data_IF_014419922117
#
_entry.id   IF_014419922117
#
_cell.length_a   1.000
_cell.length_b   1.000
_cell.length_c   1.000
_cell.angle_alpha   90.00
_cell.angle_beta   90.00
_cell.angle_gamma   90.00
#
_symmetry.space_group_name_H-M   'P 1'
#
loop_
_entity.id
_entity.type
_entity.pdbx_description
1 polymer ?
#
# COMPACT_ATOMS: atom_id res chain seq x y z
N UNK A 1 -41.56 -16.69 -28.20
CA UNK A 1 -41.59 -14.92 -28.41
C UNK A 1 -40.80 -14.67 -27.23
N UNK A 2 -40.01 -14.29 -26.27
CA UNK A 2 -39.58 -13.72 -25.33
C UNK A 2 -38.37 -14.40 -24.31
N UNK A 3 -37.10 -14.55 -25.49
CA UNK A 3 -36.04 -15.30 -24.52
C UNK A 3 -34.78 -14.56 -25.08
N UNK A 4 -34.90 -13.67 -25.93
CA UNK A 4 -33.62 -12.91 -26.64
C UNK A 4 -33.13 -11.82 -25.61
N UNK A 5 -33.99 -10.99 -24.70
CA UNK A 5 -33.80 -9.42 -23.81
C UNK A 5 -32.62 -9.52 -22.44
N UNK A 6 -32.61 -10.93 -22.32
CA UNK A 6 -31.67 -10.91 -20.74
C UNK A 6 -30.23 -10.87 -21.25
N UNK A 7 -29.47 -10.87 -22.35
CA UNK A 7 -28.24 -10.86 -22.66
C UNK A 7 -27.38 -9.49 -22.77
N UNK A 8 -27.89 -8.51 -22.06
CA UNK A 8 -27.10 -6.97 -22.51
C UNK A 8 -27.07 -6.38 -21.27
N UNK A 9 -27.47 -7.01 -20.04
CA UNK A 9 -27.10 -5.86 -18.82
C UNK A 9 -25.81 -5.77 -17.79
N UNK A 10 -25.14 -4.60 -18.02
CA UNK A 10 -24.04 -4.65 -17.51
C UNK A 10 -24.24 -4.59 -16.18
N UNK A 11 -23.54 -5.22 -15.25
CA UNK A 11 -23.34 -5.27 -13.84
C UNK A 11 -22.61 -4.25 -13.49
N UNK A 12 -23.34 -3.11 -12.97
CA UNK A 12 -22.86 -1.61 -12.30
C UNK A 12 -22.36 -2.04 -10.40
N UNK A 13 -20.75 -1.71 -10.81
CA UNK A 13 -20.25 -2.32 -9.30
C UNK A 13 -19.49 -1.23 -8.83
N UNK A 14 -19.54 -0.92 -7.50
CA UNK A 14 -18.71 0.34 -6.98
C UNK A 14 -17.98 -0.39 -5.62
N UNK A 15 -16.50 0.09 -5.92
CA UNK A 15 -15.67 -0.59 -5.43
C UNK A 15 -15.20 0.94 -4.39
N UNK A 16 -15.30 0.37 -2.74
CA UNK A 16 -14.81 1.30 -1.73
C UNK A 16 -13.59 0.75 -1.42
N UNK A 17 -12.81 1.93 -1.77
CA UNK A 17 -11.18 1.83 -1.90
C UNK A 17 -10.87 3.16 -1.10
N UNK A 18 -10.98 3.71 -0.38
CA UNK A 18 -10.45 5.50 -0.31
C UNK A 18 -9.36 5.06 1.22
N UNK A 19 -8.54 4.57 0.78
CA UNK A 19 -7.64 4.65 1.79
C UNK A 19 -5.94 4.60 1.48
N UNK A 20 -4.71 4.45 2.13
CA UNK A 20 -3.68 5.25 1.71
C UNK A 20 -3.06 3.68 0.99
N UNK A 21 -1.83 3.92 0.06
CA UNK A 21 -1.41 3.31 -1.28
C UNK A 21 -1.21 2.44 -0.93
N UNK A 22 -0.31 1.93 0.71
CA UNK A 22 0.01 0.63 0.69
C UNK A 22 -1.42 -0.22 0.95
N UNK A 23 -2.19 0.24 1.41
CA UNK A 23 -4.01 -0.54 1.77
C UNK A 23 -4.26 -0.74 0.14
N UNK A 24 -3.98 -0.22 -1.12
CA UNK A 24 -4.59 -0.14 -2.21
C UNK A 24 -3.79 -1.08 -2.91
N UNK A 25 -2.51 -1.32 -2.87
CA UNK A 25 -1.33 -2.55 -3.04
C UNK A 25 -1.92 -3.61 -2.87
N UNK A 26 -2.42 -4.05 -1.65
CA UNK A 26 -2.77 -5.28 -0.66
C UNK A 26 -3.89 -5.58 -0.93
N UNK A 27 -5.02 -4.55 -1.50
CA UNK A 27 -6.05 -5.08 -2.44
C UNK A 27 -6.31 -5.23 -3.98
N UNK A 28 -4.98 -5.15 -5.02
CA UNK A 28 -4.99 -5.13 -6.06
C UNK A 28 -5.50 -6.41 -6.52
N UNK A 29 -4.92 -7.65 -6.13
CA UNK A 29 -5.38 -8.71 -6.58
C UNK A 29 -6.83 -9.18 -6.09
N UNK A 30 -7.47 -8.73 -5.69
CA UNK A 30 -9.04 -8.72 -4.96
C UNK A 30 -9.95 -7.63 -5.96
N UNK A 31 -9.19 -6.17 -6.25
CA UNK A 31 -9.77 -5.73 -7.50
C UNK A 31 -9.63 -6.06 -8.43
N UNK A 32 -8.28 -6.72 -9.26
CA UNK A 32 -8.20 -6.91 -10.51
C UNK A 32 -9.15 -8.93 -10.76
N UNK A 33 -9.95 -8.97 -9.50
CA UNK A 33 -11.14 -10.32 -9.50
C UNK A 33 -11.86 -9.87 -9.50
N UNK A 34 -12.56 -8.57 -9.57
CA UNK A 34 -13.68 -7.93 -9.69
C UNK A 34 -13.62 -7.43 -11.51
N UNK A 35 -12.58 -6.73 -11.50
CA UNK A 35 -12.29 -6.11 -12.99
C UNK A 35 -12.23 -7.00 -14.51
N UNK A 36 -12.11 -8.73 -13.75
CA UNK A 36 -11.20 -9.20 -14.89
C UNK A 36 -12.84 -10.14 -15.48
N UNK A 37 -13.82 -10.10 -14.87
CA UNK A 37 -15.21 -10.80 -15.01
C UNK A 37 -16.20 -10.02 -16.45
N UNK A 38 -16.44 -10.57 -17.37
CA UNK A 38 -17.17 -10.03 -18.19
C UNK A 38 -18.22 -9.43 -17.97
N UNK A 39 -18.52 -8.40 -18.56
CA UNK A 39 -19.72 -7.55 -18.68
C UNK A 39 -20.02 -6.31 -17.74
N UNK A 40 -19.38 -6.04 -16.74
CA UNK A 40 -19.21 -4.77 -15.88
C UNK A 40 -18.87 -3.82 -15.78
N UNK A 41 -19.57 -2.61 -15.48
CA UNK A 41 -19.47 -1.56 -15.14
C UNK A 41 -18.67 -0.82 -14.20
N UNK A 42 -17.74 -0.48 -13.97
CA UNK A 42 -16.67 -0.66 -12.39
C UNK A 42 -16.62 0.82 -12.25
N UNK A 43 -17.10 1.71 -10.82
CA UNK A 43 -16.23 2.10 -10.33
C UNK A 43 -15.67 2.44 -9.23
N UNK A 44 -14.64 2.97 -9.19
CA UNK A 44 -13.36 2.88 -7.55
C UNK A 44 -13.42 4.02 -7.07
N UNK A 45 -13.71 4.01 -5.71
CA UNK A 45 -13.54 5.41 -4.86
C UNK A 45 -11.95 5.31 -4.33
N UNK A 46 -11.37 6.24 -4.62
CA UNK A 46 -9.84 6.46 -4.18
C UNK A 46 -9.86 7.14 -3.02
N UNK A 47 -9.00 7.60 -2.56
CA UNK A 47 -8.26 8.50 -1.60
C UNK A 47 -7.36 9.45 -2.44
N UNK A 48 -7.29 10.98 -1.11
CA UNK A 48 -6.46 11.98 -2.53
C UNK A 48 -5.39 11.39 -1.93
N UNK A 49 -4.85 10.39 -1.27
CA UNK A 49 -3.54 10.03 -0.78
C UNK A 49 -3.26 8.65 -2.01
N UNK A 50 -4.39 8.23 -2.20
CA UNK A 50 -3.82 7.20 -3.43
C UNK A 50 -4.03 7.25 -5.21
N UNK A 51 -4.64 8.58 -5.00
CA UNK A 51 -5.21 8.82 -6.38
C UNK A 51 -4.25 8.36 -7.58
N UNK A 52 -2.84 8.98 -7.09
CA UNK A 52 -1.33 8.87 -7.97
C UNK A 52 -1.37 7.44 -8.44
N UNK A 53 -1.47 6.24 -8.28
CA UNK A 53 -1.56 5.15 -8.31
C UNK A 53 -2.76 4.43 -8.82
N UNK A 54 -3.75 5.23 -9.22
CA UNK A 54 -4.76 4.75 -10.38
C UNK A 54 -4.33 3.86 -11.51
N UNK A 55 -2.94 4.38 -11.94
CA UNK A 55 -2.50 3.69 -13.14
C UNK A 55 -2.06 2.18 -12.50
N UNK A 56 -2.11 1.69 -11.65
CA UNK A 56 -1.49 0.44 -10.89
C UNK A 56 -3.02 -0.41 -11.36
N UNK A 57 -4.47 0.48 -11.74
CA UNK A 57 -5.71 -0.56 -11.76
C UNK A 57 -5.61 -0.21 -13.14
N UNK A 58 -5.56 -1.45 -13.91
CA UNK A 58 -6.22 -0.69 -15.76
C UNK A 58 -7.32 -2.38 -15.95
N UNK A 59 -8.13 -1.41 -16.76
CA UNK A 59 -9.37 -2.30 -17.34
C UNK A 59 -10.12 -1.38 -18.49
N UNK A 60 -11.27 -2.33 -18.76
CA UNK A 60 -12.07 -1.75 -19.92
C UNK A 60 -13.24 -1.26 -18.81
N UNK A 61 -13.94 0.19 -19.27
CA UNK A 61 -15.01 0.58 -18.24
C UNK A 61 -15.04 0.76 -17.03
N UNK A 62 -13.83 1.36 -16.57
CA UNK A 62 -13.48 1.56 -15.19
C UNK A 62 -13.43 3.05 -14.85
N UNK A 63 -13.85 3.31 -13.65
CA UNK A 63 -14.10 5.20 -13.48
C UNK A 63 -13.68 5.27 -11.99
N UNK A 64 -12.95 6.21 -12.05
CA UNK A 64 -12.01 6.53 -10.71
C UNK A 64 -12.87 7.94 -9.75
N UNK A 65 -13.11 7.94 -8.45
CA UNK A 65 -13.33 9.21 -7.93
C UNK A 65 -12.68 9.30 -7.35
N UNK A 66 -12.17 10.25 -6.23
CA UNK A 66 -11.20 11.05 -5.69
C UNK A 66 -11.97 11.26 -4.46
N UNK A 67 -12.05 10.79 -3.03
CA UNK A 67 -12.71 10.78 -2.09
C UNK A 67 -11.44 11.78 -0.36
N UNK A 68 -11.42 12.42 0.28
CA UNK A 68 -11.01 12.51 1.32
C UNK A 68 -10.57 11.01 2.00
N UNK A 69 -9.33 10.92 2.59
CA UNK A 69 -9.07 10.02 3.60
C UNK A 69 -10.09 9.96 4.74
N UNK A 70 -10.47 10.53 4.94
CA UNK A 70 -11.79 10.80 5.94
C UNK A 70 -12.63 11.34 5.49
N UNK A 71 -13.75 10.70 5.15
CA UNK A 71 -14.42 11.12 4.61
C UNK A 71 -15.26 12.30 5.45
N UNK A 72 -15.31 13.43 4.66
CA UNK A 72 -16.07 14.26 5.24
C UNK A 72 -17.44 14.20 4.80
N UNK A 73 -18.71 14.92 5.75
CA UNK A 73 -19.92 14.90 5.66
C UNK A 73 -20.70 15.00 3.98
N UNK A 74 -20.05 15.90 3.58
CA UNK A 74 -20.42 16.18 2.20
C UNK A 74 -20.12 14.94 1.54
N UNK A 75 -19.20 14.73 1.44
CA UNK A 75 -18.78 13.33 0.62
C UNK A 75 -19.31 11.90 0.87
N UNK A 76 -19.92 11.64 2.34
CA UNK A 76 -20.67 10.87 3.08
C UNK A 76 -22.22 10.73 1.91
N UNK A 77 -22.94 12.27 2.12
CA UNK A 77 -24.07 12.19 1.63
C UNK A 77 -24.18 12.10 0.08
N UNK A 78 -22.67 12.58 -0.72
CA UNK A 78 -22.69 11.96 -2.21
C UNK A 78 -22.72 10.80 -2.30
N UNK A 79 -22.49 10.22 -1.34
CA UNK A 79 -22.02 8.49 -1.30
C UNK A 79 -23.45 7.59 -1.32
N UNK A 80 -24.43 8.29 -0.12
CA UNK A 80 -25.82 8.09 -0.72
C UNK A 80 -26.76 8.56 -1.19
N UNK A 81 -26.60 9.78 -1.93
CA UNK A 81 -27.10 9.79 -2.86
C UNK A 81 -26.91 9.29 -4.13
N UNK A 82 -25.67 8.79 -4.68
CA UNK A 82 -25.85 7.77 -5.49
C UNK A 82 -26.11 6.72 -5.29
N UNK A 83 -26.57 5.99 -4.18
CA UNK A 83 -26.64 4.38 -4.00
C UNK A 83 -28.21 4.77 -3.79
N UNK A 84 -28.83 5.57 -3.62
CA UNK A 84 -30.63 5.93 -3.97
C UNK A 84 -30.95 6.14 -5.74
N UNK A 85 -29.90 7.32 -6.31
CA UNK A 85 -30.40 7.13 -7.22
C UNK A 85 -30.32 6.53 -8.50
N UNK A 86 -28.80 6.21 -8.41
CA UNK A 86 -28.27 5.04 -9.31
C UNK A 86 -28.34 3.40 -9.22
N UNK A 87 -29.03 2.52 -10.18
CA UNK A 87 -28.86 1.19 -10.03
C UNK A 87 -27.42 0.60 -9.92
N UNK A 88 -27.05 0.59 -9.02
CA UNK A 88 -26.06 -0.18 -8.18
C UNK A 88 -26.43 -1.71 -7.88
N UNK A 89 -25.49 -2.66 -8.71
CA UNK A 89 -25.93 -4.12 -8.09
C UNK A 89 -25.08 -4.78 -7.65
N UNK A 90 -23.74 -4.42 -7.08
CA UNK A 90 -23.06 -4.74 -6.28
C UNK A 90 -21.84 -3.93 -5.65
N UNK A 91 -22.03 -3.78 -4.19
CA UNK A 91 -20.95 -3.03 -3.26
C UNK A 91 -19.86 -3.70 -2.59
N UNK A 92 -18.15 -3.35 -2.70
CA UNK A 92 -17.29 -4.01 -2.61
C UNK A 92 -16.78 -3.13 -1.50
N UNK A 93 -16.72 -3.47 -0.49
CA UNK A 93 -16.30 -2.67 0.90
C UNK A 93 -14.76 -2.95 1.22
N UNK A 94 -13.86 -2.43 0.49
CA UNK A 94 -12.21 -3.15 0.90
C UNK A 94 -11.67 -1.91 1.97
N UNK A 95 -12.00 -1.14 1.98
CA UNK A 95 -11.83 -0.45 3.27
C UNK A 95 -12.49 -0.22 4.23
N UNK A 96 -12.26 -0.88 5.68
CA UNK A 96 -13.07 -1.11 6.62
C UNK A 96 -13.71 0.41 7.55
N UNK A 97 -14.02 1.29 6.54
CA UNK A 97 -14.74 2.66 7.79
C UNK A 97 -16.14 1.87 8.19
N UNK A 98 -16.92 2.40 9.34
CA UNK A 98 -17.52 1.97 10.06
C UNK A 98 -18.99 2.60 9.23
N UNK A 99 -18.60 4.20 8.49
CA UNK A 99 -19.61 4.39 7.45
C UNK A 99 -20.15 3.52 6.11
N UNK A 100 -19.17 2.92 5.67
CA UNK A 100 -19.57 2.12 4.63
C UNK A 100 -20.19 1.06 4.91
N UNK A 101 -20.26 0.09 6.48
CA UNK A 101 -20.68 -0.93 6.83
C UNK A 101 -22.12 -0.29 7.31
N UNK A 102 -22.41 0.56 7.59
CA UNK A 102 -24.00 1.18 7.73
C UNK A 102 -24.41 1.54 6.50
N UNK A 103 -24.18 1.55 5.18
CA UNK A 103 -24.80 1.57 3.83
C UNK A 103 -25.79 0.55 3.79
N UNK A 104 -25.25 -1.27 4.29
CA UNK A 104 -26.28 -2.06 3.72
C UNK A 104 -27.39 -1.96 4.34
N UNK A 105 -27.81 -1.44 5.79
CA UNK A 105 -28.74 -1.05 6.93
C UNK A 105 -29.44 -0.63 5.86
N UNK A 106 -29.10 0.23 4.94
CA UNK A 106 -29.74 1.73 4.33
C UNK A 106 -30.54 1.08 2.98
N UNK A 107 -29.70 0.37 2.70
CA UNK A 107 -29.51 0.46 0.98
C UNK A 107 -29.74 -1.70 0.27
N UNK A 108 -31.28 -2.18 1.58
CA UNK A 108 -31.29 -3.47 1.32
C UNK A 108 -31.24 -4.24 -0.02
N UNK A 109 -31.44 -3.48 -1.43
CA UNK A 109 -31.25 -4.06 -2.40
C UNK A 109 -30.61 -4.34 -2.87
N UNK A 110 -29.03 -3.71 -2.87
CA UNK A 110 -27.80 -3.66 -3.14
C UNK A 110 -27.15 -4.75 -2.59
N UNK A 111 -26.14 -5.54 -3.59
CA UNK A 111 -25.59 -6.91 -2.66
C UNK A 111 -24.77 -6.22 -2.50
N UNK A 112 -24.01 -6.16 -0.71
CA UNK A 112 -22.65 -5.84 -0.09
C UNK A 112 -22.08 -6.82 0.18
N UNK A 113 -20.28 -6.35 -0.30
CA UNK A 113 -19.53 -7.74 0.13
C UNK A 113 -18.56 -6.91 1.15
N UNK A 114 -17.54 -7.18 2.24
CA UNK A 114 -16.83 -6.82 2.75
C UNK A 114 -16.36 -7.53 3.58
N UNK A 115 -15.17 -7.15 4.54
CA UNK A 115 -14.09 -8.07 5.93
C UNK A 115 -14.77 -7.31 6.61
N UNK A 116 -15.41 -7.55 7.49
CA UNK A 116 -15.59 -6.92 8.94
C UNK A 116 -14.30 -7.19 9.47
N UNK A 117 -13.87 -6.16 10.73
CA UNK A 117 -12.97 -6.60 11.77
C UNK A 117 -13.78 -6.53 12.88
N UNK A 118 -13.02 -7.83 13.53
CA UNK A 118 -13.29 -8.14 14.97
C UNK A 118 -12.25 -7.95 15.66
N UNK A 119 -12.28 -7.51 17.11
CA UNK A 119 -10.89 -7.05 17.67
C UNK A 119 -11.58 -6.09 19.55
N UNK A 120 -10.50 -6.65 19.74
CA UNK A 120 -10.47 -5.46 21.31
C UNK A 120 -10.94 -3.80 21.38
N UNK A 121 -10.88 -3.24 20.05
CA UNK A 121 -10.51 -2.03 19.71
C UNK A 121 -12.17 -1.59 19.59
N UNK A 122 -13.46 -1.09 20.22
CA UNK A 122 -14.40 -0.53 20.29
C UNK A 122 -14.70 0.30 18.91
N UNK A 123 -13.69 0.69 18.07
CA UNK A 123 -13.57 1.18 16.75
C UNK A 123 -14.63 0.70 15.69
N UNK A 124 -14.37 -1.05 15.88
CA UNK A 124 -14.57 -1.82 15.20
C UNK A 124 -16.10 -2.49 15.35
N UNK A 125 -16.31 -2.08 16.21
CA UNK A 125 -17.62 -2.72 17.20
C UNK A 125 -18.95 -2.51 16.21
N UNK A 126 -18.98 -1.22 14.83
CA UNK A 126 -20.28 -1.14 13.96
C UNK A 126 -19.77 -2.16 12.72
N UNK A 127 -18.46 -2.36 12.28
CA UNK A 127 -18.06 -3.10 11.40
C UNK A 127 -19.16 -4.54 11.75
N UNK A 128 -18.82 -4.96 12.67
CA UNK A 128 -19.42 -6.40 13.54
C UNK A 128 -20.27 -6.66 13.29
N UNK A 129 -21.08 -5.55 14.12
CA UNK A 129 -22.73 -5.33 14.28
C UNK A 129 -23.44 -5.39 12.65
N UNK A 130 -23.00 -4.60 12.16
CA UNK A 130 -23.56 -4.77 10.45
C UNK A 130 -23.10 -5.46 9.53
N UNK A 131 -22.72 -6.66 10.09
CA UNK A 131 -22.27 -7.98 9.05
C UNK A 131 -23.38 -8.33 8.88
N UNK A 132 -24.81 -8.51 9.31
CA UNK A 132 -25.71 -9.47 8.91
C UNK A 132 -26.26 -8.65 8.02
N UNK A 133 -26.27 -7.48 7.76
CA UNK A 133 -26.85 -6.93 6.24
C UNK A 133 -26.21 -6.97 5.22
N UNK A 134 -24.63 -7.79 5.32
CA UNK A 134 -24.23 -7.53 3.93
C UNK A 134 -24.80 -9.28 3.61
N UNK A 135 -24.07 -9.00 1.80
CA UNK A 135 -24.95 -10.23 1.07
C UNK A 135 -23.44 -11.32 1.31
N UNK A 136 -22.53 -10.90 1.68
CA UNK A 136 -20.85 -11.77 1.67
C UNK A 136 -20.43 -11.38 2.43
N UNK A 137 -19.57 -11.26 3.96
CA UNK A 137 -18.71 -11.01 4.76
C UNK A 137 -17.45 -12.11 4.70
N UNK A 138 -16.36 -11.81 5.22
CA UNK A 138 -15.65 -12.57 5.86
C UNK A 138 -15.00 -11.65 7.27
N UNK A 139 -14.75 -12.37 7.86
CA UNK A 139 -14.35 -12.19 9.74
C UNK A 139 -12.78 -11.69 9.84
N UNK A 140 -12.27 -11.01 9.81
CA UNK A 140 -10.82 -10.52 10.23
C UNK A 140 -10.76 -10.80 11.79
N UNK A 141 -10.76 -11.64 12.28
CA UNK A 141 -10.91 -11.40 13.47
C UNK A 141 -9.48 -11.33 14.20
N UNK A 142 -8.98 -9.70 14.88
CA UNK A 142 -8.04 -9.26 15.16
C UNK A 142 -7.68 -9.93 16.71
N UNK A 143 -8.79 -10.72 17.32
CA UNK A 143 -8.52 -11.37 18.95
C UNK A 143 -7.32 -12.23 18.76
N UNK A 144 -7.15 -12.85 17.13
CA UNK A 144 -6.17 -13.82 17.49
C UNK A 144 -4.72 -13.34 16.88
N UNK A 145 -4.05 -13.46 17.52
CA UNK A 145 -2.48 -13.11 17.58
C UNK A 145 -1.72 -14.15 16.57
N UNK A 146 -1.99 -14.99 16.10
CA UNK A 146 -0.92 -15.80 15.60
C UNK A 146 -1.30 -16.50 14.58
N UNK A 147 -2.53 -16.66 14.09
CA UNK A 147 -3.64 -17.92 12.91
C UNK A 147 -4.21 -16.74 12.47
N UNK A 148 -3.22 -15.44 11.86
CA UNK A 148 -4.36 -14.64 11.37
C UNK A 148 -3.88 -14.55 9.38
N UNK A 149 -4.81 -14.56 8.69
CA UNK A 149 -4.97 -14.60 7.21
C UNK A 149 -4.44 -13.09 7.08
N UNK A 150 -3.72 -12.58 5.94
CA UNK A 150 -3.21 -11.88 5.51
C UNK A 150 -4.59 -10.67 4.81
N UNK A 151 -4.92 -9.50 4.95
CA UNK A 151 -5.84 -8.68 4.38
C UNK A 151 -6.07 -9.09 2.62
N UNK A 152 -4.83 -9.34 1.81
CA UNK A 152 -4.42 -9.61 0.97
C UNK A 152 -5.59 -10.83 0.60
N UNK A 153 -5.19 -11.95 1.65
CA UNK A 153 -5.51 -13.06 1.02
C UNK A 153 -7.40 -12.97 1.25
N UNK A 154 -7.84 -12.36 2.58
CA UNK A 154 -8.92 -12.21 2.76
C UNK A 154 -10.14 -11.56 1.86
N UNK A 155 -9.42 -10.22 1.24
CA UNK A 155 -10.28 -9.99 -0.01
C UNK A 155 -10.10 -10.33 -1.05
N UNK A 156 -9.03 -10.91 -1.68
CA UNK A 156 -9.15 -12.38 -2.63
C UNK A 156 -10.22 -13.26 -2.75
N UNK A 157 -10.50 -13.77 -0.93
CA UNK A 157 -11.25 -14.48 -0.61
C UNK A 157 -12.67 -14.34 -0.87
N UNK A 158 -12.89 -12.56 -0.37
CA UNK A 158 -14.08 -11.72 -0.58
C UNK A 158 -14.80 -12.00 -2.65
N UNK A 159 -13.65 -11.61 -3.31
CA UNK A 159 -13.70 -11.68 -4.27
C UNK A 159 -13.90 -12.71 -5.54
N UNK A 160 -13.36 -13.74 -4.99
CA UNK A 160 -13.04 -15.15 -6.13
C UNK A 160 -14.56 -16.07 -6.11
N UNK A 161 -14.20 -16.54 -7.19
CA UNK A 161 -15.28 -17.75 -7.45
C UNK A 161 -14.55 -19.00 -7.57
N UNK A 162 -13.77 -19.38 -6.35
CA UNK A 162 -13.37 -20.92 -6.32
C UNK A 162 -11.95 -20.36 -6.84
N UNK A 163 -11.53 -20.40 -7.43
CA UNK A 163 -9.86 -20.34 -8.19
C UNK A 163 -9.15 -18.95 -7.18
N UNK A 164 -8.22 -19.10 -6.93
CA UNK A 164 -7.02 -18.38 -6.17
C UNK A 164 -5.68 -18.33 -7.05
N UNK A 165 -5.75 -17.19 -7.70
CA UNK A 165 -4.56 -17.37 -8.34
C UNK A 165 -3.12 -16.43 -7.37
N UNK A 166 -2.56 -17.09 -7.18
CA UNK A 166 -1.69 -16.95 -6.45
C UNK A 166 -0.67 -16.08 -6.97
N UNK A 167 -0.40 -15.76 -8.65
CA UNK A 167 0.36 -15.11 -9.12
C UNK A 167 0.08 -13.72 -9.31
N UNK A 168 -0.46 -13.01 -8.89
CA UNK A 168 -0.81 -12.31 -9.37
C UNK A 168 0.43 -10.93 -9.22
N UNK A 169 0.53 -10.38 -10.74
CA UNK A 169 1.79 -9.57 -11.00
C UNK A 169 0.99 -8.26 -11.48
N UNK A 170 1.40 -7.07 -11.12
CA UNK A 170 0.48 -5.89 -11.49
C UNK A 170 1.27 -5.73 -13.44
N UNK A 171 0.55 -5.19 -14.29
CA UNK A 171 0.69 -5.45 -15.31
C UNK A 171 2.41 -4.37 -16.01
N UNK A 172 3.12 -5.00 -16.69
CA UNK A 172 4.00 -4.45 -16.94
C UNK A 172 4.37 -3.53 -18.19
N UNK A 173 3.18 -3.09 -18.25
CA UNK A 173 3.02 -1.60 -19.31
C UNK A 173 3.29 -0.39 -19.07
N UNK A 174 3.57 -0.40 -17.48
CA UNK A 174 4.32 1.23 -17.27
C UNK A 174 5.67 0.95 -17.85
N UNK A 175 5.95 2.28 -18.72
CA UNK A 175 6.97 2.76 -19.71
C UNK A 175 7.52 3.06 -18.54
N UNK A 176 8.81 3.30 -18.44
CA UNK A 176 9.88 3.65 -17.91
C UNK A 176 10.22 4.86 -18.18
N UNK A 177 9.98 6.23 -17.82
CA UNK A 177 10.01 7.33 -18.32
C UNK A 177 11.65 8.09 -18.86
N UNK A 178 11.53 9.12 -19.36
CA UNK A 178 13.04 9.72 -20.13
C UNK A 178 13.74 10.17 -19.08
N UNK A 179 13.17 10.86 -17.48
CA UNK A 179 13.65 11.16 -16.71
C UNK A 179 14.67 10.17 -15.83
N UNK A 180 13.79 9.04 -16.16
CA UNK A 180 14.56 7.78 -15.30
C UNK A 180 15.24 7.10 -16.17
N UNK A 181 15.54 6.93 -17.05
CA UNK A 181 16.75 6.17 -17.87
C UNK A 181 17.73 7.09 -17.83
N UNK A 182 17.64 8.23 -18.26
CA UNK A 182 18.94 9.34 -17.93
C UNK A 182 19.41 9.36 -16.89
N UNK A 183 18.25 9.36 -15.72
CA UNK A 183 18.93 9.73 -14.20
C UNK A 183 19.15 8.58 -13.05
N UNK A 184 18.30 7.21 -13.55
CA UNK A 184 18.49 6.62 -12.35
C UNK A 184 19.88 5.90 -12.97
N UNK A 185 20.97 5.09 -11.79
CA UNK A 185 21.91 4.20 -11.86
C UNK A 185 21.19 3.24 -12.23
N UNK A 186 22.43 2.24 -12.68
CA UNK A 186 22.23 0.61 -13.01
C UNK A 186 22.79 0.16 -11.59
N UNK A 187 22.18 -0.75 -11.27
CA UNK A 187 22.68 -1.76 -9.98
C UNK A 187 22.60 -0.89 -8.55
N UNK A 188 21.36 -0.74 -7.92
CA UNK A 188 21.14 -0.11 -6.98
C UNK A 188 20.57 -0.58 -5.69
N UNK A 189 20.82 -0.27 -4.79
CA UNK A 189 19.67 -0.59 -3.82
C UNK A 189 18.73 0.74 -3.21
N UNK A 190 17.56 0.32 -3.58
CA UNK A 190 16.36 1.26 -2.84
C UNK A 190 16.41 1.77 -1.45
N UNK A 191 16.66 2.56 -0.95
CA UNK A 191 16.00 2.89 0.56
C UNK A 191 15.01 3.81 0.62
N UNK A 192 14.30 3.84 1.15
CA UNK A 192 13.01 4.44 1.92
C UNK A 192 12.84 4.48 3.29
N UNK A 193 13.07 5.77 3.95
CA UNK A 193 13.41 5.76 5.84
C UNK A 193 12.32 6.57 6.46
N UNK A 194 10.99 6.53 6.95
CA UNK A 194 9.96 7.37 7.44
C UNK A 194 10.93 8.17 8.66
N UNK A 195 10.39 9.77 8.70
CA UNK A 195 10.78 10.40 9.41
C UNK A 195 10.57 10.15 10.88
N UNK A 196 9.13 9.90 11.32
CA UNK A 196 8.90 9.84 12.16
C UNK A 196 9.32 8.52 12.99
N UNK A 197 9.59 7.51 12.01
CA UNK A 197 10.32 6.14 12.69
C UNK A 197 11.51 6.69 13.22
N UNK A 198 12.36 7.16 12.08
CA UNK A 198 14.18 7.97 12.72
C UNK A 198 14.19 8.65 13.97
N UNK A 199 12.98 9.72 14.24
CA UNK A 199 12.78 10.21 15.40
C UNK A 199 12.40 9.22 16.70
N UNK A 200 11.32 8.45 16.31
CA UNK A 200 11.13 7.28 17.68
C UNK A 200 12.89 6.47 18.01
N UNK A 201 13.36 6.41 16.91
CA UNK A 201 15.05 5.76 17.24
C UNK A 201 15.60 6.41 17.77
N UNK A 202 15.75 7.72 17.34
CA UNK A 202 16.44 8.38 18.10
C UNK A 202 18.00 8.49 17.24
N UNK A 203 17.72 8.54 15.65
CA UNK A 203 18.89 8.30 14.50
C UNK A 203 18.60 9.96 14.77
N UNK A 204 20.19 9.95 14.27
CA UNK A 204 21.03 11.50 14.23
C UNK A 204 21.83 11.63 12.80
N UNK A 205 22.18 12.95 12.49
CA UNK A 205 23.05 12.32 11.31
C UNK A 205 24.10 12.02 10.87
N UNK A 206 24.66 11.64 12.08
CA UNK A 206 25.89 10.75 12.29
C UNK A 206 25.41 8.99 12.02
N UNK A 207 24.14 9.26 12.46
CA UNK A 207 23.72 7.33 12.21
C UNK A 207 23.29 7.05 10.53
N UNK A 208 22.57 8.19 10.17
CA UNK A 208 22.15 8.06 8.90
C UNK A 208 23.42 8.07 8.13
N UNK A 209 24.39 8.80 8.09
CA UNK A 209 25.66 8.67 7.34
C UNK A 209 26.67 7.73 7.69
N UNK A 210 26.59 7.09 8.63
CA UNK A 210 26.81 5.54 9.14
C UNK A 210 25.96 4.51 8.29
N UNK A 211 24.95 4.36 8.14
CA UNK A 211 23.94 3.86 7.57
C UNK A 211 24.15 3.67 5.74
N UNK A 212 24.46 4.61 5.11
CA UNK A 212 24.83 5.19 3.84
C UNK A 212 26.33 4.71 3.18
N UNK A 213 26.99 4.84 4.23
CA UNK A 213 28.60 4.35 4.22
C UNK A 213 28.63 3.15 4.00
N UNK A 214 28.32 2.62 4.99
CA UNK A 214 28.24 0.86 4.69
C UNK A 214 27.05 0.64 4.24
N UNK A 215 26.08 0.86 3.17
CA UNK A 215 25.39 0.14 2.66
C UNK A 215 26.41 0.67 1.18
N UNK A 216 27.21 1.39 1.32
CA UNK A 216 27.64 1.56 -0.38
C UNK A 216 29.02 0.47 -0.29
N UNK A 217 29.42 -0.06 0.73
CA UNK A 217 30.41 -1.52 0.67
C UNK A 217 29.83 -2.83 -0.22
N UNK A 218 27.99 -2.81 0.16
CA UNK A 218 27.56 -3.98 -0.33
C UNK A 218 26.61 -3.46 -1.50
N UNK A 219 26.40 -2.09 -2.16
CA UNK A 219 25.99 -1.82 -3.28
C UNK A 219 26.35 -1.24 -4.10
N UNK A 220 26.63 -0.79 -4.86
CA UNK A 220 26.90 0.05 -6.31
C UNK A 220 26.69 1.31 -6.12
N UNK A 221 25.22 1.17 -6.16
CA UNK A 221 24.66 2.57 -5.93
C UNK A 221 23.12 2.25 -4.59
N UNK A 222 22.86 3.72 -4.55
CA UNK A 222 22.10 3.68 -3.35
C UNK A 222 21.19 4.64 -3.92
N UNK A 223 20.19 4.47 -4.29
CA UNK A 223 18.94 5.19 -4.78
C UNK A 223 17.65 5.92 -3.30
N UNK A 224 17.94 6.87 -3.02
CA UNK A 224 16.68 6.75 -1.85
C UNK A 224 15.69 8.31 -1.84
N UNK A 225 14.23 7.84 -1.78
CA UNK A 225 13.61 8.85 -1.11
C UNK A 225 12.84 9.30 0.24
N UNK A 226 13.03 10.49 0.28
CA UNK A 226 12.57 11.34 1.62
C UNK A 226 11.14 10.91 1.92
N UNK A 227 10.34 11.10 2.88
CA UNK A 227 9.45 11.22 3.73
C UNK A 227 8.46 12.74 2.83
N UNK A 228 7.45 12.21 2.75
CA UNK A 228 6.15 13.79 2.63
C UNK A 228 6.98 14.87 3.41
N UNK A 229 7.58 14.76 4.87
CA UNK A 229 7.42 15.72 5.48
C UNK A 229 9.00 15.89 5.49
N UNK A 230 9.37 17.65 5.26
CA UNK A 230 10.54 17.82 5.34
C UNK A 230 11.38 18.25 6.20
N UNK A 231 12.08 17.19 6.86
CA UNK A 231 13.02 17.03 8.16
C UNK A 231 14.34 17.37 8.10
N UNK A 232 14.70 18.49 8.78
CA UNK A 232 15.90 18.97 9.06
C UNK A 232 17.43 18.15 8.77
N UNK A 233 16.73 17.12 9.30
CA UNK A 233 18.67 16.38 9.34
C UNK A 233 18.46 15.37 8.43
N UNK A 234 17.19 15.31 7.12
CA UNK A 234 17.72 15.07 5.90
C UNK A 234 18.50 16.19 5.16
N UNK A 235 17.98 17.32 5.04
CA UNK A 235 18.52 18.16 4.69
C UNK A 235 20.32 18.60 4.74
N UNK A 236 20.39 18.18 5.83
CA UNK A 236 21.58 18.25 6.69
C UNK A 236 22.64 17.46 6.00
N UNK A 237 21.93 15.91 6.03
CA UNK A 237 22.58 15.03 5.34
C UNK A 237 22.59 14.89 4.23
N UNK A 238 21.62 15.30 2.97
CA UNK A 238 22.42 15.90 1.58
C UNK A 238 23.29 16.71 1.55
N UNK A 239 23.17 17.85 2.60
CA UNK A 239 24.81 18.38 2.27
C UNK A 239 26.12 17.75 2.31
N UNK A 240 25.67 16.89 3.36
CA UNK A 240 27.28 16.23 3.52
C UNK A 240 27.28 15.27 2.71
N UNK A 241 26.73 14.81 1.39
CA UNK A 241 27.27 14.23 0.22
C UNK A 241 26.74 14.65 -0.77
N UNK A 242 26.68 16.21 -0.38
CA UNK A 242 26.70 16.67 -1.87
C UNK A 242 25.17 15.94 -2.58
N UNK A 243 24.28 15.72 -2.18
CA UNK A 243 23.33 15.01 -2.64
C UNK A 243 22.54 16.47 -3.03
N UNK A 244 22.06 16.78 -4.53
CA UNK A 244 21.73 18.01 -4.80
C UNK A 244 19.90 17.15 -4.66
N UNK A 245 18.99 18.12 -4.36
CA UNK A 245 17.49 18.08 -4.61
C UNK A 245 16.91 17.54 -5.57
N UNK A 246 16.21 16.42 -6.12
CA UNK A 246 15.58 16.42 -7.47
C UNK A 246 14.46 16.91 -7.41
N UNK A 247 14.02 18.36 -7.36
CA UNK A 247 12.65 18.80 -7.45
C UNK A 247 13.00 19.71 -8.89
N UNK A 248 12.21 19.23 -9.74
CA UNK A 248 12.33 20.11 -11.22
C UNK A 248 13.21 19.62 -12.01
N UNK A 249 13.81 18.69 -12.73
CA UNK A 249 14.75 18.13 -13.37
C UNK A 249 16.01 17.45 -13.62
N UNK A 250 16.64 18.25 -12.36
CA UNK A 250 18.56 17.94 -12.85
C UNK A 250 18.59 16.99 -11.75
N UNK A 251 19.50 15.95 -11.85
CA UNK A 251 19.95 15.08 -11.25
C UNK A 251 21.59 14.93 -11.27
N UNK A 252 22.10 15.69 -10.14
CA UNK A 252 23.61 15.52 -10.55
C UNK A 252 24.32 14.46 -9.37
N UNK A 253 25.09 13.64 -10.44
CA UNK A 253 25.84 12.38 -10.26
C UNK A 253 26.83 13.34 -9.06
N UNK A 254 26.98 12.75 -8.20
CA UNK A 254 27.79 12.85 -7.04
C UNK A 254 29.32 11.57 -7.09
N UNK A 255 30.33 11.70 -6.59
CA UNK A 255 31.32 11.31 -6.51
C UNK A 255 31.08 9.84 -5.25
N UNK A 256 30.15 9.79 -4.34
CA UNK A 256 29.79 8.71 -3.79
C UNK A 256 28.84 7.49 -4.27
N UNK A 257 27.73 7.97 -5.25
CA UNK A 257 27.17 7.11 -5.77
C UNK A 257 25.79 6.62 -4.59
N UNK A 258 25.52 8.36 -4.54
CA UNK A 258 24.06 7.85 -3.66
C UNK A 258 23.15 9.01 -4.38
N UNK A 259 21.85 8.95 -4.79
CA UNK A 259 20.76 9.28 -5.89
C UNK A 259 19.89 9.47 -4.23
N UNK A 260 19.62 11.21 -4.69
CA UNK A 260 18.03 11.17 -3.61
C UNK A 260 16.92 11.64 -4.78
N UNK A 261 15.91 11.06 -4.46
CA UNK A 261 14.77 11.76 -5.57
C UNK A 261 13.57 12.05 -4.50
N UNK A 262 13.63 13.91 -5.30
CA UNK A 262 12.90 14.08 -4.46
C UNK A 262 11.27 14.47 -5.13
N UNK A 263 9.72 14.57 -4.35
CA UNK A 263 8.67 14.47 -5.38
C UNK A 263 8.68 14.21 -6.38
N UNK A 264 9.14 12.65 -6.33
CA UNK A 264 8.79 11.62 -7.61
C UNK A 264 7.37 11.53 -8.08
N UNK A 265 6.79 11.48 -9.27
CA UNK A 265 5.54 11.00 -9.20
C UNK A 265 4.96 9.38 -8.96
N UNK A 266 4.03 9.08 -9.09
CA UNK A 266 3.85 7.97 -8.59
C UNK A 266 4.43 6.63 -9.52
N UNK A 267 3.98 6.86 -11.31
CA UNK A 267 4.56 6.24 -11.79
C UNK A 267 6.10 6.07 -11.60
N UNK A 268 7.24 6.94 -11.97
CA UNK A 268 8.23 7.00 -11.50
C UNK A 268 9.08 6.38 -10.23
N UNK A 269 8.08 6.70 -9.34
CA UNK A 269 8.02 6.07 -8.15
C UNK A 269 8.03 4.53 -8.61
N UNK A 270 6.78 3.97 -8.79
CA UNK A 270 6.70 2.54 -9.18
C UNK A 270 8.20 2.02 -9.99
N UNK A 271 8.55 2.59 -11.29
CA UNK A 271 9.42 2.32 -11.96
C UNK A 271 10.95 2.09 -11.35
N UNK A 272 11.39 2.96 -10.12
CA UNK A 272 12.23 3.40 -9.39
C UNK A 272 12.40 1.75 -8.59
N UNK A 273 11.22 1.76 -8.56
CA UNK A 273 11.12 0.76 -7.04
C UNK A 273 11.29 -0.67 -8.38
N UNK A 274 10.60 -0.99 -9.26
CA UNK A 274 10.56 -1.92 -9.99
C UNK A 274 12.22 -2.36 -11.08
N UNK A 275 13.05 -1.63 -10.74
CA UNK A 275 14.32 -1.76 -11.53
C UNK A 275 15.33 -1.48 -10.01
N UNK A 276 14.87 -1.71 -9.06
CA UNK A 276 15.97 -1.87 -7.76
C UNK A 276 16.39 -3.05 -8.14
N UNK A 277 17.78 -3.44 -7.46
CA UNK A 277 17.83 -4.93 -7.29
C UNK A 277 17.53 -5.06 -5.50
N UNK A 278 17.31 -4.44 -4.81
CA UNK A 278 16.77 -4.58 -3.55
C UNK A 278 15.85 -3.35 -2.86
N UNK A 279 15.16 -3.51 -1.97
CA UNK A 279 14.56 -2.51 -1.08
C UNK A 279 14.67 -2.98 0.62
N UNK A 280 15.21 -1.59 0.97
CA UNK A 280 15.20 -1.60 2.06
C UNK A 280 14.53 -0.43 2.64
N UNK A 281 13.01 -0.63 3.56
CA UNK A 281 12.04 0.43 3.40
C UNK A 281 11.35 0.38 5.17
N UNK A 282 11.34 1.23 5.56
CA UNK A 282 10.48 1.20 6.88
C UNK A 282 8.85 0.74 6.31
N UNK A 283 8.91 -0.08 7.20
CA UNK A 283 7.23 -1.07 6.73
C UNK A 283 6.33 0.42 6.52
N UNK A 284 5.33 0.02 5.08
CA UNK A 284 4.66 0.57 4.30
C UNK A 284 4.44 0.90 3.29
N UNK A 285 3.80 1.89 2.52
CA UNK A 285 3.71 2.00 0.86
C UNK A 285 5.31 1.16 0.27
N UNK A 286 6.43 1.27 0.57
CA UNK A 286 7.34 1.25 -0.46
C UNK A 286 7.76 -0.67 -0.01
N UNK A 287 7.17 -1.21 0.80
CA UNK A 287 7.53 -2.64 1.00
C UNK A 287 6.42 -2.73 0.08
N UNK A 288 5.13 -2.68 0.25
CA UNK A 288 3.95 -3.03 -0.21
C UNK A 288 3.91 -2.80 -1.72
N UNK A 289 3.94 -1.83 -2.41
CA UNK A 289 4.88 -2.11 -3.98
C UNK A 289 5.79 -2.77 -4.30
N UNK A 290 7.02 -2.83 -3.05
CA UNK A 290 7.65 -3.75 -3.84
C UNK A 290 7.37 -5.56 -3.85
N UNK A 291 6.54 -5.69 -2.96
CA UNK A 291 5.84 -6.77 -2.85
C UNK A 291 5.20 -6.90 -3.82
N UNK A 292 4.48 -6.40 -4.50
CA UNK A 292 3.01 -6.82 -5.57
C UNK A 292 4.05 -7.16 -6.90
N UNK A 293 5.94 -6.62 -6.85
CA UNK A 293 6.28 -6.64 -7.91
C UNK A 293 7.33 -8.07 -7.09
N UNK A 294 6.97 -8.97 -6.37
CA UNK A 294 8.04 -9.72 -5.83
C UNK A 294 9.30 -9.79 -5.66
N UNK A 295 9.80 -8.06 -5.44
CA UNK A 295 11.22 -7.75 -5.34
C UNK A 295 11.83 -8.30 -4.00
N UNK A 296 13.31 -8.61 -3.67
CA UNK A 296 13.81 -8.77 -2.73
C UNK A 296 13.97 -7.79 -1.46
N UNK A 297 13.16 -7.60 -0.91
CA UNK A 297 12.82 -6.74 0.43
C UNK A 297 13.54 -7.40 2.03
N UNK A 298 14.14 -6.24 2.10
CA UNK A 298 14.47 -5.84 3.70
C UNK A 298 13.36 -5.20 4.56
N UNK A 299 12.32 -5.48 5.39
CA UNK A 299 11.46 -4.68 5.80
C UNK A 299 11.90 -4.56 7.45
N UNK A 300 11.82 -2.75 7.40
CA UNK A 300 12.72 -2.58 8.58
C UNK A 300 11.28 -1.98 9.32
N UNK A 301 10.50 -3.09 10.13
CA UNK A 301 9.55 -3.01 11.11
C UNK A 301 9.55 -2.34 12.24
N UNK A 302 9.57 -1.32 12.79
CA UNK A 302 9.65 -0.58 14.00
C UNK A 302 8.42 -1.13 14.57
N UNK A 303 8.59 -0.77 16.14
CA UNK A 303 7.82 -1.33 17.67
C UNK A 303 8.40 -0.42 18.41
N UNK A 304 7.49 0.27 19.11
CA UNK A 304 7.79 0.68 20.34
C UNK A 304 7.45 -0.70 21.69
N UNK A 305 8.43 -0.72 21.87
CA UNK A 305 8.21 -2.47 22.92
C UNK A 305 7.82 -1.53 24.16
N UNK A 306 8.19 -0.17 24.85
CA UNK A 306 7.29 -0.05 25.95
C UNK A 306 6.12 0.55 26.04
N UNK A 307 5.20 0.33 25.41
CA UNK A 307 3.52 0.05 25.31
C UNK A 307 3.25 -1.32 24.98
N UNK A 308 2.52 -1.85 26.10
CA UNK A 308 2.22 -3.19 25.58
C UNK A 308 0.86 -3.16 24.62
N UNK A 309 0.16 -2.26 24.73
CA UNK A 309 -1.21 -1.99 23.47
C UNK A 309 -0.25 -1.74 22.41
N UNK A 310 0.51 -1.24 21.73
CA UNK A 310 1.61 -1.14 20.50
C UNK A 310 1.93 -2.28 20.51
N UNK A 311 2.65 -2.99 21.15
CA UNK A 311 3.64 -4.32 20.59
C UNK A 311 2.06 -5.48 20.44
N UNK A 312 0.96 -5.45 21.08
CA UNK A 312 0.19 -6.32 20.66
C UNK A 312 -0.37 -5.98 19.22
N UNK A 313 -0.82 -4.76 19.03
CA UNK A 313 -1.25 -3.73 17.83
C UNK A 313 0.04 -4.20 16.53
N UNK A 314 0.98 -4.16 16.71
CA UNK A 314 2.55 -4.05 16.45
C UNK A 314 2.51 -5.62 15.91
N UNK A 315 2.04 -7.21 16.57
CA UNK A 315 2.20 -8.00 16.09
C UNK A 315 1.22 -8.60 15.40
N UNK A 316 0.42 -8.28 15.45
CA UNK A 316 -1.69 -8.36 15.15
C UNK A 316 -1.45 -7.21 13.61
N UNK A 317 -0.90 -6.60 13.66
CA UNK A 317 -0.66 -5.52 11.87
C UNK A 317 0.64 -6.53 11.49
N UNK A 318 1.33 -7.12 12.00
CA UNK A 318 2.60 -7.57 11.02
C UNK A 318 2.21 -8.57 10.67
N UNK A 319 1.50 -10.15 11.42
CA UNK A 319 0.71 -10.42 10.80
C UNK A 319 -0.28 -10.64 9.21
N UNK A 320 -1.22 -9.59 9.44
CA UNK A 320 -2.09 -9.02 8.80
C UNK A 320 -1.63 -8.15 7.51
N UNK A 321 -0.80 -7.69 7.73
CA UNK A 321 0.23 -6.71 6.53
C UNK A 321 1.53 -7.32 6.17
N UNK A 322 1.90 -8.51 6.91
CA UNK A 322 3.36 -9.23 5.78
C UNK A 322 3.24 -9.91 4.77
N UNK A 323 4.03 -9.49 3.72
CA UNK A 323 4.23 -9.71 2.50
C UNK A 323 4.61 -11.39 2.66
N UNK A 324 4.08 -12.09 1.86
CA UNK A 324 4.44 -13.54 1.80
C UNK A 324 4.53 -14.43 0.55
N UNK A 325 6.07 -14.26 0.74
CA UNK A 325 6.92 -14.40 -0.54
C UNK A 325 8.39 -14.71 -0.27
N UNK A 326 9.38 -15.53 -1.21
CA UNK A 326 10.50 -15.84 -0.39
C UNK A 326 11.44 -14.45 -0.50
N UNK A 327 11.09 -13.71 -1.61
CA UNK A 327 11.94 -12.26 -1.36
C UNK A 327 11.78 -11.74 -0.41
N UNK A 328 10.90 -11.71 0.39
CA UNK A 328 10.51 -10.87 1.83
C UNK A 328 11.39 -11.53 2.98
N UNK A 329 11.88 -10.50 3.50
CA UNK A 329 12.87 -10.41 4.73
C UNK A 329 12.24 -9.51 5.67
N UNK A 330 12.39 -9.48 7.26
CA UNK A 330 12.25 -8.16 8.02
C UNK A 330 13.17 -8.32 9.07
N UNK A 331 13.22 -7.45 9.61
CA UNK A 331 14.22 -6.66 11.10
C UNK A 331 13.55 -5.90 11.74
N UNK A 332 13.86 -5.83 12.90
CA UNK A 332 13.51 -5.10 13.56
C UNK A 332 14.42 -4.01 13.84
N UNK A 333 14.66 -2.77 13.78
CA UNK A 333 15.74 -1.38 13.75
C UNK A 333 15.92 -1.09 15.31
N UNK A 334 16.64 -1.19 15.60
CA UNK A 334 17.33 -0.75 17.18
C UNK A 334 17.72 0.96 16.91
N UNK A 335 17.53 1.23 18.35
CA UNK A 335 18.14 2.71 18.66
C UNK A 335 19.87 2.79 18.05
N UNK A 336 20.25 1.86 18.28
CA UNK A 336 21.58 1.69 17.75
C UNK A 336 21.73 1.09 16.49
N UNK A 337 22.35 2.20 15.08
CA UNK A 337 22.14 1.81 14.53
C UNK A 337 23.00 1.17 13.45
N UNK A 338 24.38 0.71 14.78
CA UNK A 338 25.20 -0.73 14.02
C UNK A 338 24.65 -1.70 14.20
N UNK A 339 24.01 -1.90 15.31
CA UNK A 339 23.02 -3.25 15.60
C UNK A 339 22.04 -3.33 14.70
N UNK A 340 21.56 -2.57 14.14
CA UNK A 340 20.46 -2.44 13.07
C UNK A 340 20.85 -2.81 11.69
N UNK A 341 22.41 -2.29 11.48
CA UNK A 341 22.77 -2.53 10.20
C UNK A 341 24.01 -4.44 10.31
N UNK A 342 24.05 -4.61 11.17
CA UNK A 342 24.66 -6.42 11.38
C UNK A 342 23.28 -7.11 11.21
N UNK A 343 21.93 -6.69 11.54
CA UNK A 343 20.66 -7.26 11.12
C UNK A 343 20.38 -7.38 9.66
N UNK A 344 20.96 -6.33 8.90
CA UNK A 344 20.56 -5.61 7.57
C UNK A 344 21.73 -6.47 6.61
N UNK A 345 22.90 -6.67 7.30
CA UNK A 345 23.90 -7.87 6.31
C UNK A 345 23.41 -9.08 6.47
N UNK A 346 23.11 -9.61 7.05
CA UNK A 346 22.83 -10.93 7.47
C UNK A 346 21.39 -11.01 6.97
N UNK A 347 20.83 -10.20 6.41
CA UNK A 347 19.34 -10.24 5.46
C UNK A 347 20.47 -10.08 4.43
N UNK A 348 21.31 -9.89 3.94
CA UNK A 348 21.89 -9.47 2.24
C UNK A 348 22.51 -10.53 1.64
N UNK A 349 23.03 -11.53 2.68
CA UNK A 349 23.89 -12.48 2.18
C UNK A 349 22.28 -13.67 2.36
#
# INVERSE_FOLDING_TARGET
MSIENSFNHKEKILILKNDAVGDLCQSLPAIYNIINSKNRDIEIYLSERSKNFEFLIKGKNIKFKVFSYDLKFIEKLRIIKKLFFEKIDKVYILTPKNFYFFLPFLFRRIKFYGICLNGPNNYYRPNFFFRKYLYKYIINDRSKIYKRDSTEYLQKKLTSNNNFDNNFIPNDHIKVSEFLKNNLPNNFVYLHLKNDTIKKLGWDINDLKYLFENLLKYYQNVVFTKDIEKNKNFIDFAKIFNVINFSNKEIIKKKNKIYLFDNIKGEDLYNTIKLSSKIIAFHGMMTNLGSLMKKSITDLWFCEINNWHDYRNYRNAFYEFKPKYNGYNFIIPSKDIKKTFRKLIFSIK
#
